data_IF_124685632712
#
_entry.id   IF_124685632712
#
_cell.length_a   1.000
_cell.length_b   1.000
_cell.length_c   1.000
_cell.angle_alpha   90.00
_cell.angle_beta   90.00
_cell.angle_gamma   90.00
#
_symmetry.space_group_name_H-M   'P 1'
#
loop_
_entity.id
_entity.type
_entity.pdbx_description
1 polymer ?
#
# COMPACT_ATOMS: atom_id res chain seq x y z
N UNK A 1 -28.02 -19.12 -12.97
CA UNK A 1 -27.81 -17.55 -12.23
C UNK A 1 -26.42 -17.88 -11.70
N UNK A 2 -25.43 -16.85 -12.40
CA UNK A 2 -23.88 -17.26 -11.72
C UNK A 2 -23.57 -16.07 -11.25
N UNK A 3 -23.46 -16.28 -9.75
CA UNK A 3 -23.14 -15.63 -9.00
C UNK A 3 -21.98 -14.86 -9.32
N UNK A 4 -22.00 -13.37 -9.78
CA UNK A 4 -20.05 -13.23 -9.94
C UNK A 4 -19.68 -12.42 -8.59
N UNK A 5 -19.36 -13.53 -7.65
CA UNK A 5 -18.79 -13.00 -6.71
C UNK A 5 -17.74 -11.63 -6.77
N UNK A 6 -17.99 -10.53 -6.87
CA UNK A 6 -17.22 -9.64 -6.57
C UNK A 6 -16.07 -9.87 -5.72
N UNK A 7 -15.03 -10.36 -6.38
CA UNK A 7 -13.65 -10.61 -5.65
C UNK A 7 -13.17 -9.08 -4.93
N UNK A 8 -13.93 -9.32 -3.41
CA UNK A 8 -13.35 -8.15 -2.48
C UNK A 8 -12.25 -7.35 -2.85
N UNK A 9 -11.98 -6.11 -3.21
CA UNK A 9 -10.15 -5.24 -3.36
C UNK A 9 -9.54 -5.72 -1.77
N UNK A 10 -8.62 -6.08 -1.49
CA UNK A 10 -7.87 -5.84 -0.77
C UNK A 10 -7.51 -4.57 -0.30
N UNK A 11 -8.06 -3.81 0.70
CA UNK A 11 -8.13 -2.63 1.11
C UNK A 11 -6.26 -2.18 1.71
N UNK A 12 -5.76 -1.07 0.52
CA UNK A 12 -4.24 -1.19 1.67
C UNK A 12 -4.10 0.15 1.27
N UNK A 13 -3.19 1.12 2.42
CA UNK A 13 -2.66 2.43 2.26
C UNK A 13 -1.73 3.04 1.94
N UNK A 14 -1.35 4.00 1.81
CA UNK A 14 0.19 4.48 1.35
C UNK A 14 0.50 5.79 2.11
N UNK A 15 1.26 6.67 3.08
CA UNK A 15 1.27 7.65 2.93
C UNK A 15 3.23 7.68 3.43
N UNK A 16 3.64 9.16 3.50
CA UNK A 16 4.98 9.12 3.54
C UNK A 16 5.50 9.03 4.80
N UNK A 17 6.16 8.50 5.71
CA UNK A 17 6.72 7.98 6.87
C UNK A 17 7.58 8.84 7.31
N UNK A 18 7.95 9.65 8.03
CA UNK A 18 9.22 10.06 8.34
C UNK A 18 10.29 9.37 9.72
N UNK A 19 9.25 8.29 10.31
CA UNK A 19 9.12 7.89 11.55
C UNK A 19 9.55 6.44 11.21
N UNK A 20 9.96 5.40 12.07
CA UNK A 20 9.99 3.80 12.17
C UNK A 20 11.01 3.23 11.48
N UNK A 21 10.87 1.68 11.37
CA UNK A 21 11.55 1.13 10.19
C UNK A 21 10.70 -0.02 9.53
N UNK A 22 11.26 -0.29 8.64
CA UNK A 22 11.25 -1.69 7.97
C UNK A 22 11.56 -2.76 8.66
N UNK A 23 10.83 -4.00 8.47
CA UNK A 23 11.01 -5.15 9.59
C UNK A 23 12.83 -5.60 9.30
N UNK A 24 13.41 -4.86 8.17
CA UNK A 24 15.09 -4.95 8.61
C UNK A 24 15.53 -4.07 9.48
N UNK A 25 14.81 -3.24 10.01
CA UNK A 25 15.35 -2.13 11.09
C UNK A 25 16.17 -0.53 9.69
N UNK A 26 15.70 -0.88 8.90
CA UNK A 26 16.12 0.13 7.88
C UNK A 26 15.03 1.60 7.92
N UNK A 27 15.55 2.63 8.45
CA UNK A 27 14.50 3.79 8.92
C UNK A 27 13.82 4.53 7.50
N UNK A 28 12.44 4.72 7.62
CA UNK A 28 11.54 4.91 6.73
C UNK A 28 12.24 6.56 5.74
N UNK A 29 12.45 7.37 6.82
CA UNK A 29 13.01 8.43 6.26
C UNK A 29 12.59 9.55 5.39
N UNK A 30 11.11 9.35 5.38
CA UNK A 30 10.53 10.06 4.24
C UNK A 30 10.08 9.48 2.72
N UNK A 31 10.27 7.65 3.26
CA UNK A 31 9.99 7.30 2.06
C UNK A 31 8.11 6.90 2.27
N UNK A 32 7.81 6.39 1.26
CA UNK A 32 5.98 6.12 0.68
C UNK A 32 6.16 4.56 1.41
N UNK A 33 5.11 4.66 2.62
CA UNK A 33 5.48 3.22 3.33
C UNK A 33 3.52 3.05 2.58
N UNK A 34 4.13 1.44 2.43
CA UNK A 34 2.49 0.72 2.05
C UNK A 34 2.20 -0.36 3.43
N UNK A 35 0.82 -0.09 3.70
CA UNK A 35 0.29 -1.13 4.55
C UNK A 35 -1.23 -1.54 4.78
N UNK A 36 -1.41 -3.34 4.86
CA UNK A 36 -2.68 -3.79 4.54
C UNK A 36 -3.48 -3.01 5.62
N UNK A 37 -4.79 -3.39 5.66
CA UNK A 37 -5.98 -2.71 6.65
C UNK A 37 -5.76 -3.14 7.74
N UNK A 38 -4.84 -3.78 8.29
CA UNK A 38 -4.72 -4.17 9.83
C UNK A 38 -3.49 -3.15 10.12
N UNK A 39 -2.71 -2.66 9.41
CA UNK A 39 -1.84 -1.70 9.52
C UNK A 39 -0.25 -1.93 9.29
N UNK A 40 -0.39 -3.39 9.15
CA UNK A 40 0.66 -4.21 9.09
C UNK A 40 1.72 -3.76 7.76
N UNK A 41 2.90 -3.09 8.16
CA UNK A 41 4.12 -3.22 6.49
C UNK A 41 4.21 -3.82 5.49
N UNK A 42 3.46 -3.66 3.98
CA UNK A 42 3.79 -4.94 2.92
C UNK A 42 5.30 -3.94 2.40
N UNK A 43 5.46 -2.74 1.86
CA UNK A 43 6.52 -2.61 1.02
C UNK A 43 7.17 -0.79 1.43
N UNK A 44 7.74 -0.47 0.71
CA UNK A 44 8.09 1.42 0.37
C UNK A 44 8.45 1.29 -0.56
N UNK A 45 8.50 2.98 -0.73
CA UNK A 45 9.22 3.24 -2.03
C UNK A 45 9.61 4.25 -1.87
N UNK A 46 10.58 5.35 -2.57
CA UNK A 46 10.49 6.47 -2.74
C UNK A 46 9.61 7.59 -3.51
N UNK A 47 8.87 6.67 -4.73
CA UNK A 47 8.13 7.64 -5.42
C UNK A 47 6.65 6.62 -5.35
N UNK A 48 5.67 8.04 -5.51
CA UNK A 48 3.82 7.91 -5.00
C UNK A 48 3.51 7.14 -6.38
N UNK A 49 4.19 7.22 -7.43
CA UNK A 49 3.60 7.10 -8.93
C UNK A 49 3.97 5.53 -8.98
N UNK A 50 5.15 5.32 -8.43
CA UNK A 50 5.20 3.59 -8.51
C UNK A 50 4.71 3.05 -7.45
N UNK A 51 3.88 3.71 -6.27
CA UNK A 51 2.32 2.66 -5.79
C UNK A 51 1.16 2.92 -6.14
N UNK A 52 1.00 3.95 -7.17
CA UNK A 52 0.13 4.48 -8.35
C UNK A 52 -0.11 3.26 -8.94
N UNK A 53 1.07 3.07 -9.88
CA UNK A 53 0.65 2.14 -10.82
C UNK A 53 0.61 1.01 -10.42
N UNK A 54 1.75 0.34 -9.55
CA UNK A 54 1.30 -1.28 -9.13
C UNK A 54 0.27 -1.58 -8.44
N UNK A 55 -0.79 -0.70 -7.61
CA UNK A 55 -1.87 -0.93 -7.13
C UNK A 55 -2.81 -0.74 -7.82
N UNK A 56 -3.08 0.25 -8.97
CA UNK A 56 -3.85 0.81 -9.66
C UNK A 56 -3.93 -0.74 -10.55
N UNK A 57 -2.75 -0.75 -11.19
CA UNK A 57 -3.28 -1.83 -12.02
C UNK A 57 -3.12 -3.28 -12.24
N UNK A 58 -2.92 -3.45 -10.40
CA UNK A 58 -3.20 -4.98 -9.84
C UNK A 58 -4.85 -4.98 -9.49
N UNK A 59 -5.70 -5.40 -10.18
CA UNK A 59 -6.90 -5.89 -10.18
C UNK A 59 -6.82 -6.90 -9.18
N UNK A 60 -7.10 -6.08 -8.09
CA UNK A 60 -7.28 -6.72 -6.53
C UNK A 60 -6.96 -5.45 -5.37
N UNK A 61 -6.70 -4.45 -5.53
CA UNK A 61 -6.44 -3.49 -4.53
C UNK A 61 -7.45 -2.34 -4.44
N UNK A 62 -7.84 -1.88 -3.10
CA UNK A 62 -8.40 -0.45 -3.38
C UNK A 62 -7.18 0.41 -2.20
N UNK A 63 -6.38 0.97 -3.43
CA UNK A 63 -5.51 2.32 -2.33
C UNK A 63 -6.26 3.36 -2.09
N UNK A 64 -5.59 3.80 -0.79
CA UNK A 64 -5.60 5.04 -0.34
C UNK A 64 -4.78 5.84 -0.01
N UNK A 65 -4.55 7.23 -0.38
CA UNK A 65 -3.18 7.64 -0.49
C UNK A 65 -3.67 8.87 0.58
N UNK A 66 -2.68 8.62 1.71
CA UNK A 66 -2.85 9.87 2.68
C UNK A 66 -1.78 11.04 2.22
N UNK A 67 -2.30 12.28 2.15
CA UNK A 67 -0.94 13.36 2.11
C UNK A 67 -0.79 13.38 3.67
#
# INVERSE_FOLDING_TARGET
MTEIQEKALTKVSAKREHEGTDPNGNPFNGLWVVRDADGNFIEFTQWSNDIINRYSEAKGFALTINE
#
